data_IF_534283683823
#
_entry.id   IF_534283683823
#
_cell.length_a   1.000
_cell.length_b   1.000
_cell.length_c   1.000
_cell.angle_alpha   90.00
_cell.angle_beta   90.00
_cell.angle_gamma   90.00
#
_symmetry.space_group_name_H-M   'P 1'
#
loop_
_entity.id
_entity.type
_entity.pdbx_description
1 polymer ?
#
# COMPACT_ATOMS: atom_id res chain seq x y z
N UNK A 1 15.97 -18.09 -13.33
CA UNK A 1 17.22 -17.19 -12.06
C UNK A 1 16.74 -16.04 -11.92
N UNK A 2 17.40 -15.18 -12.69
CA UNK A 2 16.62 -13.39 -12.78
C UNK A 2 15.54 -12.94 -12.20
N UNK A 3 14.75 -13.60 -13.20
CA UNK A 3 13.40 -13.23 -12.72
C UNK A 3 12.67 -13.43 -10.98
N UNK A 4 13.35 -14.72 -10.67
CA UNK A 4 12.75 -15.02 -9.18
C UNK A 4 13.30 -14.00 -8.05
N UNK A 5 14.66 -13.42 -8.59
CA UNK A 5 15.52 -12.49 -7.59
C UNK A 5 14.28 -11.00 -7.48
N UNK A 6 13.94 -11.24 -9.10
CA UNK A 6 13.13 -9.46 -9.33
C UNK A 6 11.60 -9.60 -8.41
N UNK A 7 11.41 -10.50 -8.44
CA UNK A 7 9.98 -10.76 -8.07
C UNK A 7 9.78 -10.86 -6.62
N UNK A 8 10.51 -11.10 -5.88
CA UNK A 8 10.83 -11.01 -4.36
C UNK A 8 11.07 -9.64 -3.46
N UNK A 9 11.91 -9.05 -4.54
CA UNK A 9 12.31 -7.47 -4.18
C UNK A 9 10.73 -6.76 -4.80
N UNK A 10 10.55 -7.24 -5.62
CA UNK A 10 9.13 -6.35 -6.18
C UNK A 10 7.96 -6.84 -5.33
N UNK A 11 7.95 -7.90 -4.84
CA UNK A 11 7.10 -8.33 -3.26
C UNK A 11 6.98 -7.92 -2.04
N UNK A 12 8.66 -7.23 -2.21
CA UNK A 12 8.42 -7.01 -0.28
C UNK A 12 8.29 -5.13 -0.86
N UNK A 13 8.48 -5.38 -2.23
CA UNK A 13 8.87 -3.47 -2.16
C UNK A 13 6.71 -2.94 -2.12
N UNK A 14 6.32 -4.01 -2.89
CA UNK A 14 4.98 -3.72 -2.88
C UNK A 14 4.20 -4.28 -1.85
N UNK A 15 4.37 -5.22 -0.92
CA UNK A 15 3.77 -5.00 0.55
C UNK A 15 4.05 -3.92 1.48
N UNK A 16 5.24 -3.44 1.54
CA UNK A 16 5.28 -2.26 2.53
C UNK A 16 4.58 -0.62 2.24
N UNK A 17 4.42 -0.60 0.81
CA UNK A 17 3.78 0.27 0.30
C UNK A 17 2.65 0.24 0.41
N UNK A 18 2.17 -0.55 -0.13
CA UNK A 18 0.99 -0.96 0.47
C UNK A 18 0.16 -1.19 2.15
N UNK A 19 1.47 -1.52 2.85
CA UNK A 19 1.42 -1.42 4.26
C UNK A 19 1.25 -0.03 4.93
N UNK A 20 1.92 0.72 4.43
CA UNK A 20 1.70 2.04 4.18
C UNK A 20 1.04 3.02 4.06
N UNK A 21 0.40 2.58 2.75
CA UNK A 21 -0.79 3.43 2.63
C UNK A 21 -1.75 3.00 3.23
N UNK A 22 -2.01 1.71 3.63
CA UNK A 22 -2.85 1.49 4.83
C UNK A 22 -3.11 1.68 5.80
N UNK A 23 -1.89 1.92 6.14
CA UNK A 23 -1.62 2.85 7.51
C UNK A 23 -1.93 4.05 7.38
N UNK A 24 -1.81 5.06 6.69
CA UNK A 24 -2.09 6.34 5.93
C UNK A 24 -3.47 6.89 6.31
N UNK A 25 -3.77 5.94 5.33
CA UNK A 25 -5.61 5.77 5.07
C UNK A 25 -6.60 5.65 6.42
N UNK A 26 -5.97 4.66 7.30
CA UNK A 26 -6.73 4.31 8.33
C UNK A 26 -6.09 5.67 9.66
N UNK A 27 -5.49 5.96 9.83
CA UNK A 27 -5.16 7.65 10.42
C UNK A 27 -5.84 8.52 10.09
N UNK A 28 -5.80 8.56 8.68
CA UNK A 28 -7.01 10.09 8.35
C UNK A 28 -8.37 9.47 8.81
N UNK A 29 -8.51 8.34 8.85
CA UNK A 29 -10.23 7.64 8.72
C UNK A 29 -10.70 7.47 10.26
N UNK A 30 -9.36 7.99 11.10
CA UNK A 30 -9.78 7.65 12.65
C UNK A 30 -10.28 6.33 13.10
N UNK A 31 -9.75 5.30 12.26
CA UNK A 31 -10.61 3.91 12.40
C UNK A 31 -9.57 3.17 13.03
N UNK A 32 -10.05 3.02 14.11
CA UNK A 32 -9.11 1.90 15.12
C UNK A 32 -9.35 0.33 14.22
N UNK A 33 -8.44 0.29 13.33
CA UNK A 33 -8.42 -0.88 12.57
C UNK A 33 -7.21 -1.62 13.31
N UNK A 34 -7.35 -2.99 13.29
CA UNK A 34 -6.40 -4.48 13.74
C UNK A 34 -5.02 -4.21 13.13
N UNK A 35 -4.14 -3.84 13.37
CA UNK A 35 -2.65 -4.46 13.03
C UNK A 35 -2.27 -5.48 12.15
N UNK A 36 -3.02 -6.48 12.51
CA UNK A 36 -3.36 -7.82 11.67
C UNK A 36 -4.15 -7.49 10.21
N UNK A 37 -5.32 -6.97 10.36
CA UNK A 37 -5.87 -6.61 9.14
C UNK A 37 -5.36 -5.54 8.35
N UNK A 38 -4.54 -4.85 8.55
CA UNK A 38 -3.81 -3.33 7.80
C UNK A 38 -2.68 -4.60 7.33
N UNK A 39 -1.78 -5.69 7.86
CA UNK A 39 -1.10 -7.12 7.31
C UNK A 39 -1.21 -8.17 6.41
N UNK A 40 -2.80 -8.20 6.38
CA UNK A 40 -3.28 -9.20 5.75
C UNK A 40 -3.70 -8.34 4.49
N UNK A 41 -4.12 -7.04 4.66
CA UNK A 41 -4.27 -6.52 3.36
C UNK A 41 -3.02 -6.03 2.39
N UNK A 42 -2.51 -5.34 3.27
CA UNK A 42 -0.69 -5.10 2.36
C UNK A 42 -0.41 -6.33 1.88
N UNK A 43 -0.20 -8.00 2.10
CA UNK A 43 0.15 -8.94 1.71
C UNK A 43 -1.01 -9.64 0.33
N UNK A 44 -2.35 -9.37 0.51
CA UNK A 44 -3.02 -9.16 -0.06
C UNK A 44 -2.68 -8.42 -1.70
N UNK A 45 -2.53 -7.15 -1.51
CA UNK A 45 -2.23 -6.09 -2.27
C UNK A 45 -0.99 -6.42 -2.89
N UNK A 46 -0.14 -7.04 -2.35
CA UNK A 46 1.34 -6.92 -2.83
C UNK A 46 1.44 -8.60 -4.13
N UNK A 47 0.63 -9.55 -3.41
CA UNK A 47 -0.06 -10.48 -4.13
C UNK A 47 -0.21 -10.52 -5.68
N UNK A 48 -1.80 -9.84 -5.53
CA UNK A 48 -2.15 -8.64 -6.29
C UNK A 48 -1.39 -8.19 -7.49
N UNK A 49 -0.26 -7.21 -7.04
CA UNK A 49 0.55 -6.75 -8.22
C UNK A 49 1.50 -7.69 -8.74
N UNK A 50 1.50 -8.93 -8.54
CA UNK A 50 2.35 -9.77 -8.98
C UNK A 50 1.59 -10.19 -10.02
N UNK A 51 0.13 -10.36 -9.95
CA UNK A 51 -0.74 -11.05 -11.29
C UNK A 51 -0.56 -10.76 -12.63
N UNK A 52 -0.33 -9.37 -12.89
CA UNK A 52 -0.05 -8.68 -13.97
C UNK A 52 1.27 -9.84 -14.48
N UNK A 53 2.22 -9.69 -13.87
CA UNK A 53 3.71 -10.22 -14.11
C UNK A 53 3.34 -12.15 -14.77
N UNK A 54 2.77 -12.56 -13.97
CA UNK A 54 2.55 -13.99 -14.22
C UNK A 54 1.29 -14.47 -15.33
N UNK A 55 0.05 -13.38 -15.44
CA UNK A 55 -0.93 -13.72 -16.81
C UNK A 55 -0.67 -12.39 -17.45
N UNK A 56 0.11 -13.00 -18.35
CA UNK A 56 0.36 -11.84 -19.59
C UNK A 56 -1.22 -11.64 -20.18
N UNK A 57 -2.07 -10.46 -19.60
CA UNK A 57 -3.26 -9.86 -19.75
C UNK A 57 -2.93 -8.96 -21.06
N UNK A 58 -3.67 -9.65 -22.47
CA UNK A 58 -3.41 -8.54 -23.56
C UNK A 58 -3.83 -7.66 -23.60
N UNK A 59 -4.53 -6.88 -22.67
CA UNK A 59 -5.21 -6.16 -23.00
C UNK A 59 -5.10 -5.05 -22.79
N UNK A 60 -5.23 -3.47 -23.60
CA UNK A 60 -4.35 -2.48 -23.43
C UNK A 60 -4.82 -1.45 -22.55
N UNK A 61 -5.71 -1.92 -21.27
CA UNK A 61 -6.36 -1.39 -19.89
C UNK A 61 -6.46 -2.74 -19.20
N UNK A 62 -5.37 -4.02 -19.29
CA UNK A 62 -5.35 -4.90 -17.79
C UNK A 62 -5.13 -4.47 -17.14
N UNK A 63 -3.73 -4.07 -17.30
CA UNK A 63 -2.65 -3.28 -16.03
C UNK A 63 -3.76 -2.60 -15.28
N UNK A 64 -4.66 -1.51 -15.38
CA UNK A 64 -5.12 0.01 -14.67
C UNK A 64 -6.53 -0.86 -14.16
N UNK A 65 -7.09 -1.89 -15.13
CA UNK A 65 -8.37 -3.12 -14.39
C UNK A 65 -8.10 -3.22 -13.24
N UNK A 66 -6.77 -4.31 -13.49
CA UNK A 66 -5.94 -5.39 -12.09
C UNK A 66 -5.68 -4.31 -11.26
N UNK A 67 -5.08 -3.38 -11.25
CA UNK A 67 -4.96 -2.65 -9.90
C UNK A 67 -5.64 -2.06 -9.31
N UNK A 68 -7.41 -1.25 -10.10
CA UNK A 68 -8.65 -1.13 -9.48
C UNK A 68 -9.12 -1.86 -8.87
N UNK A 69 -9.13 -3.33 -9.37
CA UNK A 69 -9.69 -4.90 -8.73
C UNK A 69 -9.27 -5.16 -7.53
N UNK A 70 -7.68 -4.77 -7.34
CA UNK A 70 -6.58 -5.29 -6.43
C UNK A 70 -7.39 -3.76 -5.17
N UNK A 71 -6.96 -2.34 -5.26
CA UNK A 71 -7.61 -1.77 -4.27
C UNK A 71 -8.55 -2.06 -4.27
N UNK A 72 -9.66 -2.28 -4.68
CA UNK A 72 -11.05 -2.42 -4.53
C UNK A 72 -11.06 -3.52 -3.47
N UNK A 73 -10.67 -4.91 -3.58
CA UNK A 73 -10.65 -5.83 -2.61
C UNK A 73 -9.16 -5.17 -1.37
N UNK A 74 -8.76 -4.70 -1.43
CA UNK A 74 -7.96 -4.00 -0.43
C UNK A 74 -8.68 -3.67 0.89
N UNK A 75 -9.48 -2.43 -0.29
CA UNK A 75 -10.54 -1.89 0.69
C UNK A 75 -11.78 -2.52 1.16
N UNK A 76 -12.24 -3.59 0.72
CA UNK A 76 -13.25 -4.64 1.39
C UNK A 76 -12.73 -4.89 2.98
N UNK A 77 -11.77 -5.61 2.29
CA UNK A 77 -11.37 -6.53 3.24
C UNK A 77 -10.49 -5.82 4.67
N UNK A 78 -9.70 -4.48 4.41
CA UNK A 78 -8.98 -3.85 5.59
C UNK A 78 -10.47 -3.08 6.47
N UNK A 79 -11.17 -2.71 5.80
CA UNK A 79 -12.18 -1.44 6.04
C UNK A 79 -13.60 -1.98 6.72
N UNK A 80 -14.10 -2.88 6.19
CA UNK A 80 -15.33 -3.80 6.55
C UNK A 80 -16.09 -2.35 6.49
N UNK A 81 -16.36 -1.73 4.93
CA UNK A 81 -17.41 -1.35 4.64
C UNK A 81 -18.30 -1.51 4.34
N UNK A 82 -19.30 -0.92 4.89
CA UNK A 82 -21.24 -1.47 5.14
C UNK A 82 -21.76 -0.58 4.19
N UNK A 83 -21.47 0.28 3.20
CA UNK A 83 -22.66 1.31 2.20
C UNK A 83 -21.00 1.58 1.40
N UNK A 84 -21.86 1.91 -0.21
CA UNK A 84 -21.44 2.42 -0.92
C UNK A 84 -20.59 3.80 -0.67
N UNK A 85 -21.02 4.74 -0.03
CA UNK A 85 -20.56 5.85 1.02
C UNK A 85 -19.41 6.28 1.08
N UNK A 86 -19.60 4.70 2.06
CA UNK A 86 -18.11 4.52 2.80
C UNK A 86 -17.30 4.29 2.10
N UNK A 87 -17.56 3.67 1.18
CA UNK A 87 -16.39 2.69 -0.06
C UNK A 87 -15.93 3.58 -0.38
N UNK A 88 -16.70 4.73 -1.30
CA UNK A 88 -16.33 6.00 -1.98
C UNK A 88 -15.42 6.66 -1.16
N UNK A 89 -15.69 6.92 0.30
CA UNK A 89 -14.30 7.85 0.70
C UNK A 89 -13.55 7.50 0.86
N UNK A 90 -13.40 5.65 1.43
CA UNK A 90 -12.13 4.68 2.01
C UNK A 90 -11.76 5.04 0.33
N UNK A 91 -12.08 5.20 -0.64
CA UNK A 91 -11.33 5.27 -2.26
C UNK A 91 -10.79 6.05 -2.39
N UNK A 92 -11.26 7.33 -1.90
CA UNK A 92 -10.58 8.39 -2.14
C UNK A 92 -9.87 8.78 -1.55
N UNK A 93 -9.49 8.47 -0.03
CA UNK A 93 -8.79 8.45 0.44
C UNK A 93 -7.00 7.95 0.36
N UNK A 94 -7.67 6.59 -0.13
CA UNK A 94 -6.89 5.57 -0.63
C UNK A 94 -6.15 6.70 -1.77
N UNK A 95 -6.42 6.94 -2.65
CA UNK A 95 -6.16 7.47 -4.11
C UNK A 95 -5.25 8.43 -3.61
N UNK A 96 -5.60 9.51 -2.63
CA UNK A 96 -4.96 10.42 -2.19
C UNK A 96 -3.75 10.20 -1.33
N UNK A 97 -3.37 9.46 -0.97
CA UNK A 97 -2.56 8.38 -0.32
C UNK A 97 -1.74 7.93 -0.96
N UNK A 98 -1.85 7.50 -2.14
CA UNK A 98 -1.06 7.02 -3.62
C UNK A 98 -0.34 7.89 -3.84
N UNK A 99 -1.34 9.41 -4.43
CA UNK A 99 -0.37 9.81 -5.68
C UNK A 99 0.41 10.80 -4.14
N UNK A 100 0.30 10.92 -2.87
CA UNK A 100 1.52 11.44 -2.01
C UNK A 100 2.45 10.65 -1.54
N UNK A 101 2.54 9.05 -1.60
CA UNK A 101 3.80 8.08 -1.68
C UNK A 101 4.26 8.48 -2.81
N UNK A 102 3.25 8.55 -4.20
CA UNK A 102 4.38 8.75 -5.06
C UNK A 102 4.97 9.51 -5.40
N UNK A 103 4.25 11.31 -4.85
CA UNK A 103 5.05 12.13 -5.05
C UNK A 103 6.16 12.06 -4.18
N UNK A 104 6.44 11.44 -2.77
CA UNK A 104 7.01 11.45 -1.85
C UNK A 104 8.63 10.46 -2.58
N UNK A 105 8.16 9.28 -3.01
CA UNK A 105 8.85 8.43 -3.85
C UNK A 105 9.55 9.23 -4.90
N UNK A 106 8.99 9.53 -5.58
CA UNK A 106 9.99 10.63 -6.81
C UNK A 106 10.94 11.51 -6.72
N UNK A 107 10.24 12.44 -5.39
CA UNK A 107 11.17 13.29 -5.29
C UNK A 107 12.34 13.07 -4.27
N UNK A 108 12.47 11.64 -3.73
CA UNK A 108 13.85 10.68 -3.36
C UNK A 108 14.67 10.43 -4.48
N UNK A 109 14.17 9.98 -5.55
CA UNK A 109 14.40 9.02 -6.81
C UNK A 109 15.22 10.20 -7.09
N UNK A 110 14.79 11.79 -7.24
CA UNK A 110 15.66 13.17 -7.93
C UNK A 110 16.66 13.15 -6.53
N UNK A 111 16.73 13.33 -5.94
CA UNK A 111 17.74 13.89 -4.43
C UNK A 111 19.09 12.46 -4.70
N UNK A 112 19.07 11.54 -4.64
CA UNK A 112 19.73 10.35 -4.28
C UNK A 112 20.71 10.03 -5.36
N UNK A 113 21.81 10.27 -5.52
CA UNK A 113 22.99 9.42 -6.81
C UNK A 113 22.33 7.88 -6.93
N UNK A 114 22.35 7.86 -8.57
CA UNK A 114 21.87 6.98 -8.86
C UNK A 114 21.97 5.19 -7.90
N UNK A 115 23.40 4.74 -7.99
CA UNK A 115 23.53 3.61 -6.99
C UNK A 115 22.81 3.77 -5.54
N UNK A 116 22.35 4.50 -4.97
CA UNK A 116 21.97 4.54 -3.95
C UNK A 116 20.48 4.36 -3.46
N UNK A 117 19.54 4.68 -5.10
CA UNK A 117 18.57 5.50 -4.84
C UNK A 117 17.31 4.18 -4.65
N UNK A 118 17.39 2.69 -5.18
CA UNK A 118 16.86 1.66 -4.47
C UNK A 118 16.67 1.31 -3.08
N UNK A 119 18.07 1.58 -2.64
CA UNK A 119 18.42 0.99 -0.62
C UNK A 119 17.68 2.65 -0.51
N UNK A 120 17.63 3.42 -0.64
CA UNK A 120 17.12 4.81 0.27
C UNK A 120 15.61 4.77 -0.30
N UNK A 121 15.01 4.60 -1.41
CA UNK A 121 13.58 4.14 -1.57
C UNK A 121 13.07 3.22 -0.20
N UNK A 122 13.64 2.02 -0.72
CA UNK A 122 13.14 0.98 0.32
C UNK A 122 13.36 1.24 1.38
N UNK A 123 14.62 1.88 2.21
CA UNK A 123 14.31 2.06 3.30
C UNK A 123 13.82 3.39 3.60
N UNK A 124 12.89 4.50 3.00
CA UNK A 124 12.10 5.14 3.33
C UNK A 124 10.53 4.53 3.52
N UNK A 125 10.53 3.61 2.74
CA UNK A 125 8.97 2.68 2.79
C UNK A 125 9.07 2.14 4.04
N UNK A 126 9.77 1.75 4.27
CA UNK A 126 10.11 0.33 5.73
C UNK A 126 9.83 1.75 6.62
N UNK A 127 11.05 2.32 7.01
CA UNK A 127 10.24 3.62 8.49
C UNK A 127 9.28 3.97 8.28
N UNK A 128 8.23 4.34 7.09
CA UNK A 128 7.38 5.15 6.69
C UNK A 128 6.49 4.01 7.69
N UNK A 129 6.47 2.76 7.04
CA UNK A 129 5.29 1.77 7.09
C UNK A 129 5.62 1.79 8.72
N UNK A 130 6.56 1.07 9.57
CA UNK A 130 7.13 0.94 10.78
C UNK A 130 6.39 2.44 11.39
N UNK A 131 6.50 3.67 11.32
CA UNK A 131 6.53 4.98 11.71
C UNK A 131 4.64 5.04 12.12
N UNK A 132 4.02 4.79 10.70
CA UNK A 132 2.62 4.68 10.50
C UNK A 132 1.73 3.75 11.45
N UNK A 133 2.66 2.84 11.13
CA UNK A 133 1.82 1.28 12.62
C UNK A 133 2.32 1.84 13.42
N UNK A 134 3.05 2.33 14.21
CA UNK A 134 3.36 3.06 16.03
C UNK A 134 2.39 4.43 15.93
N UNK A 135 2.09 4.80 14.94
CA UNK A 135 0.87 5.83 15.15
C UNK A 135 -0.42 5.38 15.48
N UNK A 136 -0.68 4.64 14.51
CA UNK A 136 -2.11 4.19 14.44
C UNK A 136 -2.15 2.89 15.64
N UNK A 137 -1.09 2.27 16.34
CA UNK A 137 -1.32 1.42 17.65
C UNK A 137 -1.69 3.01 18.91
N UNK A 138 -0.97 3.88 18.76
CA UNK A 138 -1.17 5.05 19.79
C UNK A 138 -2.32 5.68 19.82
N UNK A 139 -2.73 6.20 18.51
CA UNK A 139 -4.27 6.13 18.46
C UNK A 139 -5.41 5.61 18.86
N UNK A 140 -5.13 3.86 18.31
CA UNK A 140 -6.04 3.05 18.28
C UNK A 140 -6.33 2.81 19.96
N UNK A 141 -4.89 3.00 20.92
CA UNK A 141 -5.08 2.75 22.05
C UNK A 141 -5.74 3.67 23.18
N UNK A 142 -5.80 5.32 22.65
CA UNK A 142 -6.46 6.41 23.40
C UNK A 142 -8.01 5.92 23.39
N UNK A 143 -8.58 5.29 22.48
CA UNK A 143 -10.33 5.15 22.91
C UNK A 143 -10.80 3.96 22.98
N UNK A 144 -9.77 3.21 23.80
CA UNK A 144 -10.57 2.02 24.74
C UNK A 144 -10.35 2.69 26.79
N UNK A 145 -10.11 3.57 26.79
CA UNK A 145 -10.76 4.34 28.29
C UNK A 145 -11.41 5.02 27.96
#
# INVERSE_FOLDING_TARGET
MYLEIYADSLLILHFFMNLYMLSLVNCMLYHAITCKRLIAGAGLGAVSALLPVFLPLNLEYGEAIGFLLSVSVMCGVVFKVNGIKQFLGVLEKMFLATLLIGAIVMLFIRLLPEPCQFAGTLMVLIAGGIGTLLISRMVGGKKMK
#
